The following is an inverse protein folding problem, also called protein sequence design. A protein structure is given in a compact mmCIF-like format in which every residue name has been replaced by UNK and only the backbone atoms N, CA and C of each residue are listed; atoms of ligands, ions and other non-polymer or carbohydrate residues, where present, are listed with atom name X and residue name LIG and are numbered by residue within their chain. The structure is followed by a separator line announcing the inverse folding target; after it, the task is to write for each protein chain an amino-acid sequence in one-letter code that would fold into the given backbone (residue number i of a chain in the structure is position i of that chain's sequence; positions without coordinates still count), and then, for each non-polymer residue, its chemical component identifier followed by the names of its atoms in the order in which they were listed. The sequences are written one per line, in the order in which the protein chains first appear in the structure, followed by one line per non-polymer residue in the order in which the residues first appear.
data_IF_239954292703
#
_entry.id   IF_239954292703
#
_cell.length_a   1.000
_cell.length_b   1.000
_cell.length_c   1.000
_cell.angle_alpha   90.00
_cell.angle_beta   90.00
_cell.angle_gamma   90.00
#
_symmetry.space_group_name_H-M   'P 1'
#
loop_
_entity.id
_entity.type
_entity.pdbx_description
1 polymer ?
#
# COMPACT_ATOMS: atom_id res chain seq x y z
N UNK A 1 14.47 0.60 -61.33
CA UNK A 1 14.58 1.24 -60.42
C UNK A 1 13.79 1.54 -59.11
N UNK A 2 11.94 1.06 -59.51
CA UNK A 2 10.82 1.11 -58.72
C UNK A 2 10.99 0.56 -57.88
N UNK A 3 11.07 -0.79 -58.53
CA UNK A 3 11.07 -2.34 -58.26
C UNK A 3 12.07 -2.18 -56.40
N UNK A 4 13.17 -1.70 -56.95
CA UNK A 4 14.23 -1.71 -55.75
C UNK A 4 13.59 -0.56 -54.62
N UNK A 5 12.79 0.54 -54.80
CA UNK A 5 12.36 1.15 -53.71
C UNK A 5 11.13 0.42 -52.79
N UNK A 6 10.55 -0.39 -53.43
CA UNK A 6 8.94 -1.04 -53.04
C UNK A 6 9.68 -2.43 -51.73
N UNK A 7 11.32 -3.00 -52.40
CA UNK A 7 11.36 -3.79 -51.43
C UNK A 7 11.85 -3.80 -50.52
N UNK A 8 12.69 -2.11 -50.54
CA UNK A 8 13.40 -1.48 -49.99
C UNK A 8 12.49 -0.98 -48.23
N UNK A 9 11.26 -0.35 -48.89
CA UNK A 9 9.94 -0.58 -47.90
C UNK A 9 9.37 -1.30 -47.19
N UNK A 10 9.00 -2.25 -47.94
CA UNK A 10 8.23 -3.64 -47.33
C UNK A 10 9.26 -4.11 -46.28
N UNK A 11 10.67 -3.97 -46.21
CA UNK A 11 11.90 -4.71 -45.49
C UNK A 11 11.58 -3.77 -44.11
N UNK A 12 12.05 -2.68 -44.66
CA UNK A 12 11.96 -1.68 -43.59
C UNK A 12 10.24 -1.71 -42.50
N UNK A 13 9.24 -1.72 -43.24
CA UNK A 13 7.79 -2.16 -42.23
C UNK A 13 8.04 -3.34 -41.65
N UNK A 14 8.51 -4.64 -42.24
CA UNK A 14 8.93 -5.68 -41.71
C UNK A 14 9.57 -5.78 -40.31
N UNK A 15 10.31 -4.89 -40.09
CA UNK A 15 11.48 -4.98 -39.28
C UNK A 15 11.14 -4.11 -38.27
N UNK A 16 9.76 -2.90 -38.53
CA UNK A 16 8.92 -1.96 -37.45
C UNK A 16 8.48 -2.42 -36.73
N UNK A 17 7.66 -3.63 -37.80
CA UNK A 17 6.17 -4.57 -37.49
C UNK A 17 6.64 -5.85 -36.11
N UNK A 18 7.93 -6.06 -36.47
CA UNK A 18 8.55 -7.45 -35.72
C UNK A 18 9.07 -6.45 -33.97
N UNK A 19 9.15 -5.33 -34.22
CA UNK A 19 9.74 -4.46 -33.02
C UNK A 19 8.60 -4.21 -31.98
N UNK A 20 7.49 -3.65 -33.00
CA UNK A 20 6.11 -3.43 -32.29
C UNK A 20 5.54 -4.89 -31.11
N UNK A 21 6.17 -5.69 -32.04
CA UNK A 21 5.44 -7.34 -31.48
C UNK A 21 6.35 -7.26 -30.27
N UNK A 22 7.49 -7.33 -30.66
CA UNK A 22 8.94 -7.67 -30.03
C UNK A 22 8.66 -6.89 -28.54
N UNK A 23 7.84 -5.16 -28.24
CA UNK A 23 7.69 -4.39 -27.55
C UNK A 23 6.58 -4.68 -26.48
N UNK A 24 5.49 -5.37 -27.28
CA UNK A 24 4.25 -5.60 -26.91
C UNK A 24 4.65 -7.21 -26.04
N UNK A 25 5.32 -8.11 -26.42
CA UNK A 25 5.22 -9.24 -25.37
C UNK A 25 5.98 -9.15 -24.63
N UNK A 26 6.96 -8.18 -24.01
CA UNK A 26 7.43 -7.91 -22.96
C UNK A 26 6.36 -7.27 -21.50
N UNK A 27 5.72 -7.09 -22.35
CA UNK A 27 4.48 -5.69 -21.21
C UNK A 27 3.93 -6.70 -20.32
N UNK A 28 4.30 -8.01 -20.22
CA UNK A 28 2.99 -9.33 -19.85
C UNK A 28 3.76 -10.07 -18.41
N UNK A 29 4.34 -9.72 -18.15
CA UNK A 29 4.93 -10.16 -17.24
C UNK A 29 4.64 -9.80 -15.81
N UNK A 30 3.47 -9.84 -15.40
CA UNK A 30 2.85 -8.88 -13.84
C UNK A 30 2.60 -10.70 -13.08
N UNK A 31 3.47 -10.79 -12.17
CA UNK A 31 3.73 -11.63 -11.44
C UNK A 31 3.29 -11.22 -9.92
N UNK A 32 2.29 -9.71 -9.73
CA UNK A 32 2.35 -8.45 -8.73
C UNK A 32 1.28 -9.55 -8.38
N UNK A 33 0.43 -9.97 -7.13
CA UNK A 33 -0.42 -10.33 -6.56
C UNK A 33 -1.39 -9.43 -6.92
N UNK A 34 -2.73 -9.75 -7.21
CA UNK A 34 -4.10 -9.19 -7.44
C UNK A 34 -4.70 -8.31 -6.23
N UNK A 35 -4.75 -6.85 -6.60
CA UNK A 35 -5.34 -6.31 -5.24
C UNK A 35 -6.66 -5.96 -5.52
N UNK A 36 -7.34 -5.91 -4.36
CA UNK A 36 -8.62 -5.63 -4.30
C UNK A 36 -9.04 -4.65 -3.35
N UNK A 37 -10.10 -3.58 -3.87
CA UNK A 37 -10.55 -2.57 -2.19
C UNK A 37 -11.89 -3.43 -2.29
N UNK A 38 -12.19 -3.37 -0.72
CA UNK A 38 -13.75 -3.72 -0.58
C UNK A 38 -14.17 -3.08 0.50
N UNK A 39 -15.22 -2.08 0.49
CA UNK A 39 -15.56 -1.04 1.74
C UNK A 39 -14.46 0.19 1.68
N UNK A 40 -13.76 0.73 0.94
CA UNK A 40 -12.81 1.45 1.27
C UNK A 40 -11.43 0.71 1.62
N UNK A 41 -11.49 -0.40 2.05
CA UNK A 41 -9.78 -0.96 2.30
C UNK A 41 -9.41 -1.71 1.50
N UNK A 42 -8.36 -1.96 1.51
CA UNK A 42 -7.36 -2.72 0.52
C UNK A 42 -6.97 -3.91 0.50
N UNK A 43 -6.83 -5.04 0.06
CA UNK A 43 -6.84 -6.16 0.32
C UNK A 43 -6.17 -7.02 -0.48
N UNK A 44 -5.25 -8.23 -0.24
CA UNK A 44 -4.39 -8.80 -1.12
C UNK A 44 -5.90 -9.88 -2.21
N UNK A 45 -5.69 -10.06 -3.01
CA UNK A 45 -6.73 -11.06 -3.57
C UNK A 45 -6.80 -12.29 -3.87
N UNK A 46 -6.40 -12.78 -2.86
CA UNK A 46 -5.66 -14.21 -2.76
C UNK A 46 -6.50 -15.64 -1.85
N UNK A 47 -7.62 -15.27 -1.59
CA UNK A 47 -8.66 -15.83 -1.54
C UNK A 47 -8.74 -16.10 0.01
N UNK A 48 -8.04 -15.50 0.72
CA UNK A 48 -7.64 -15.63 2.09
C UNK A 48 -8.07 -15.34 2.71
N UNK A 49 -9.04 -15.38 4.35
CA UNK A 49 -9.77 -14.42 4.81
C UNK A 49 -8.79 -14.09 6.29
N UNK A 50 -7.91 -14.89 6.48
CA UNK A 50 -6.85 -14.50 7.79
C UNK A 50 -5.36 -14.28 6.99
N UNK A 51 -4.95 -13.30 6.63
CA UNK A 51 -3.21 -12.63 6.28
C UNK A 51 -2.63 -14.16 6.83
N UNK A 52 -1.68 -14.29 6.34
CA UNK A 52 -0.73 -15.20 7.30
C UNK A 52 0.36 -15.37 6.15
N UNK A 53 1.80 -14.82 7.03
CA UNK A 53 3.03 -14.65 6.50
C UNK A 53 3.67 -15.50 5.85
N UNK A 54 3.08 -17.03 5.73
CA UNK A 54 4.28 -17.89 4.80
C UNK A 54 3.34 -18.20 4.08
N UNK A 55 2.62 -17.44 3.30
CA UNK A 55 2.25 -17.67 1.94
C UNK A 55 3.05 -17.18 0.57
N UNK A 56 4.23 -15.49 1.23
CA UNK A 56 4.19 -14.68 0.46
C UNK A 56 5.96 -14.36 0.74
N UNK A 57 6.63 -15.45 1.20
CA UNK A 57 7.93 -15.60 1.38
C UNK A 57 9.01 -15.25 0.36
N UNK A 58 8.27 -15.33 -0.86
CA UNK A 58 9.13 -15.46 -2.31
C UNK A 58 9.06 -14.47 -2.69
N UNK A 59 7.88 -13.71 -2.45
CA UNK A 59 7.44 -12.35 -3.04
C UNK A 59 8.05 -11.27 -2.15
N UNK A 60 7.80 -11.41 -0.92
CA UNK A 60 8.54 -10.71 0.17
C UNK A 60 10.02 -10.64 0.18
N UNK A 61 10.61 -11.77 -0.37
CA UNK A 61 12.38 -11.80 -0.87
C UNK A 61 12.49 -10.89 -2.06
N UNK A 62 11.99 -10.94 -3.00
CA UNK A 62 11.92 -10.51 -4.31
C UNK A 62 11.98 -9.05 -4.21
N UNK A 63 10.60 -8.35 -3.57
CA UNK A 63 10.43 -7.53 -2.70
C UNK A 63 11.42 -6.36 -2.27
N UNK A 64 12.25 -7.09 -0.96
CA UNK A 64 13.49 -6.76 -0.56
C UNK A 64 14.63 -6.83 -1.25
N UNK A 65 14.78 -7.37 -2.09
CA UNK A 65 16.14 -7.39 -2.94
C UNK A 65 15.88 -6.40 -3.76
N UNK A 66 14.22 -6.02 -4.54
CA UNK A 66 14.71 -5.09 -5.51
C UNK A 66 14.35 -3.52 -4.62
N UNK A 67 14.11 -3.44 -3.37
CA UNK A 67 14.45 -2.19 -2.89
C UNK A 67 15.65 -2.13 -2.36
N UNK A 68 16.60 -3.07 -1.96
CA UNK A 68 18.18 -2.69 -1.86
C UNK A 68 18.81 -2.74 -3.23
N UNK A 69 18.52 -3.22 -4.18
CA UNK A 69 19.21 -2.59 -5.69
C UNK A 69 18.65 -1.21 -6.03
N UNK A 70 17.44 -0.42 -5.65
CA UNK A 70 16.44 0.58 -5.96
C UNK A 70 15.73 0.69 -4.99
N UNK A 71 16.13 1.58 -3.98
CA UNK A 71 14.90 1.84 -2.87
C UNK A 71 14.12 3.32 -3.31
N UNK A 72 14.25 3.31 -4.94
CA UNK A 72 13.19 4.51 -5.14
C UNK A 72 11.79 3.70 -5.80
N UNK A 73 11.87 1.85 -6.22
CA UNK A 73 11.23 1.36 -6.75
C UNK A 73 9.82 1.90 -6.11
N UNK A 74 8.80 2.39 -6.40
CA UNK A 74 7.48 2.79 -6.13
C UNK A 74 6.59 1.29 -6.01
N UNK A 75 6.79 1.04 -7.04
CA UNK A 75 5.84 -0.43 -6.81
C UNK A 75 6.03 -1.51 -5.61
N UNK A 76 7.51 -1.88 -5.83
CA UNK A 76 8.22 -2.72 -4.56
C UNK A 76 7.76 -2.02 -3.03
N UNK A 77 7.82 -0.82 -3.07
CA UNK A 77 7.56 -0.01 -1.58
C UNK A 77 6.17 0.16 -1.35
N UNK A 78 5.25 0.08 -2.94
CA UNK A 78 3.77 -0.38 -2.33
C UNK A 78 3.76 -1.49 -2.45
N UNK A 79 3.97 -2.94 -2.71
CA UNK A 79 3.30 -4.22 -2.42
C UNK A 79 4.31 -4.51 -1.09
N UNK A 80 5.25 -4.22 -0.34
CA UNK A 80 5.82 -4.36 0.73
C UNK A 80 5.17 -3.66 2.14
N UNK A 81 4.38 -2.58 1.90
CA UNK A 81 3.84 -1.79 2.43
C UNK A 81 2.33 -2.63 2.75
N UNK A 82 1.67 -2.86 1.31
CA UNK A 82 1.04 -3.73 1.30
C UNK A 82 0.99 -5.42 2.67
N UNK A 83 2.08 -5.68 2.31
CA UNK A 83 2.11 -7.09 3.02
C UNK A 83 2.34 -6.32 4.50
N UNK A 84 3.23 -5.61 5.40
CA UNK A 84 3.31 -5.22 6.50
C UNK A 84 1.71 -4.59 6.95
N UNK A 85 1.00 -4.18 5.88
CA UNK A 85 -0.27 -3.38 6.53
C UNK A 85 -0.99 -4.99 6.79
N UNK A 86 -1.12 -5.96 5.76
CA UNK A 86 -2.06 -7.30 6.09
C UNK A 86 -1.57 -8.10 7.26
N UNK A 87 -0.22 -8.22 7.41
CA UNK A 87 0.20 -9.15 8.72
C UNK A 87 0.27 -8.62 9.81
N UNK A 88 -0.25 -7.25 10.01
CA UNK A 88 -0.16 -6.23 11.03
C UNK A 88 -1.53 -5.26 11.33
N UNK A 89 -2.66 -6.12 10.36
CA UNK A 89 -3.75 -5.48 10.55
C UNK A 89 -4.64 -5.85 12.16
N UNK A 90 -5.58 -5.55 12.26
CA UNK A 90 -6.47 -5.61 13.10
C UNK A 90 -7.21 -7.26 13.01
N UNK A 91 -7.42 -7.74 11.45
CA UNK A 91 -7.50 -8.88 11.70
C UNK A 91 -6.34 -10.06 11.93
N UNK A 92 -5.05 -9.85 11.39
CA UNK A 92 -3.99 -10.50 11.66
C UNK A 92 -3.46 -10.37 12.92
N UNK A 93 -3.68 -9.47 13.75
CA UNK A 93 -3.36 -9.05 15.16
C UNK A 93 -4.82 -8.52 15.83
N UNK A 94 -5.27 -8.91 16.54
CA UNK A 94 -6.57 -8.06 17.13
C UNK A 94 -6.09 -7.92 17.97
N UNK A 95 -4.84 -8.21 19.13
CA UNK A 95 -4.47 -7.26 20.35
C UNK A 95 -3.87 -6.14 19.78
N UNK A 96 -4.06 -4.82 20.17
CA UNK A 96 -3.68 -3.91 20.17
C UNK A 96 -2.20 -3.98 20.08
N UNK A 97 -1.89 -4.46 21.84
CA UNK A 97 -0.77 -4.53 21.86
C UNK A 97 0.88 -5.30 21.68
N UNK A 98 0.00 -6.44 20.64
CA UNK A 98 0.64 -7.40 19.75
C UNK A 98 2.27 -7.11 19.33
N UNK A 99 2.97 -7.75 19.85
CA UNK A 99 4.63 -7.59 19.61
C UNK A 99 4.41 -7.54 18.06
N UNK A 100 5.60 -6.31 17.52
CA UNK A 100 6.34 -5.98 16.47
C UNK A 100 5.13 -5.22 15.55
N UNK A 101 3.74 -5.47 16.17
CA UNK A 101 2.97 -5.00 14.88
C UNK A 101 2.60 -2.90 15.25
N UNK A 102 2.90 -2.58 15.85
CA UNK A 102 3.13 -1.33 15.41
C UNK A 102 4.35 -0.54 14.42
N UNK A 103 5.44 -1.36 15.11
CA UNK A 103 6.59 -1.69 14.52
C UNK A 103 6.83 -1.50 13.20
N UNK A 104 6.01 -2.69 12.18
CA UNK A 104 6.22 -3.21 11.24
C UNK A 104 5.06 -2.24 10.42
N UNK A 105 3.75 -1.85 11.03
CA UNK A 105 3.26 -0.66 10.41
C UNK A 105 3.66 0.65 10.20
N UNK A 106 4.76 0.80 11.13
CA UNK A 106 5.39 2.49 11.25
C UNK A 106 6.29 1.94 10.00
N UNK A 107 7.32 0.61 9.87
CA UNK A 107 7.46 0.81 8.32
C UNK A 107 6.77 0.35 6.95
N UNK A 108 5.81 0.21 7.38
CA UNK A 108 4.53 0.25 6.44
C UNK A 108 4.17 1.85 5.95
N UNK A 109 3.87 2.55 6.77
CA UNK A 109 3.96 4.27 6.53
C UNK A 109 4.88 4.50 5.93
N UNK A 110 6.14 3.99 6.29
CA UNK A 110 6.99 5.48 5.91
C UNK A 110 7.69 4.90 4.39
N UNK A 111 7.37 3.27 4.37
CA UNK A 111 7.01 2.70 2.29
C UNK A 111 6.26 3.22 1.97
N UNK A 112 5.07 3.72 1.80
CA UNK A 112 3.62 4.64 1.39
C UNK A 112 3.90 5.85 1.36
N UNK A 113 4.19 6.52 2.25
CA UNK A 113 4.88 7.84 2.69
C UNK A 113 5.89 8.52 1.31
N UNK A 114 7.16 7.11 1.13
CA UNK A 114 7.94 7.35 -0.12
C UNK A 114 7.71 7.30 -1.35
N UNK A 115 6.50 6.42 -1.44
CA UNK A 115 6.17 5.73 -2.86
C UNK A 115 5.30 7.40 -3.52
N UNK A 116 4.80 8.03 -2.05
CA UNK A 116 3.65 9.25 -2.49
C UNK A 116 4.84 10.14 -2.95
N UNK A 117 6.06 10.18 -2.22
CA UNK A 117 6.96 11.44 -2.18
C UNK A 117 7.90 11.23 -3.37
N UNK A 118 7.71 9.87 -4.26
CA UNK A 118 8.31 9.54 -5.17
C UNK A 118 7.43 9.64 -6.59
N UNK A 119 5.99 10.37 -6.44
CA UNK A 119 4.97 10.68 -7.02
C UNK A 119 4.16 9.37 -7.64
N UNK A 120 4.19 8.50 -6.87
CA UNK A 120 3.06 7.00 -7.46
C UNK A 120 1.83 8.06 -7.77
N UNK A 121 1.01 7.51 -8.27
CA UNK A 121 -0.57 9.05 -8.47
C UNK A 121 -1.49 7.40 -8.60
N UNK A 122 -1.24 6.09 -8.12
CA UNK A 122 -2.14 4.71 -8.00
C UNK A 122 -3.05 5.64 -6.40
N UNK A 123 -4.31 5.46 -7.38
CA UNK A 123 -5.73 5.11 -5.96
C UNK A 123 -5.28 4.37 -4.68
N UNK A 124 -5.50 3.31 -5.24
CA UNK A 124 -4.41 2.30 -4.32
C UNK A 124 -3.07 2.31 -2.96
N UNK A 125 -2.32 3.13 -4.17
CA UNK A 125 -1.83 3.90 -2.68
C UNK A 125 -2.07 4.56 -1.86
N UNK A 126 -3.32 5.76 -2.01
CA UNK A 126 -3.97 6.25 -1.55
C UNK A 126 -4.59 5.78 -0.22
N UNK A 127 -5.40 5.10 -1.22
CA UNK A 127 -6.07 3.92 0.20
C UNK A 127 -5.09 3.13 1.02
N UNK A 128 -4.29 2.61 0.61
CA UNK A 128 -3.27 1.45 1.38
C UNK A 128 -2.99 2.61 2.41
N UNK A 129 -2.43 4.09 2.23
CA UNK A 129 -1.66 4.92 3.40
C UNK A 129 -2.83 5.41 4.08
N UNK A 130 -4.28 5.84 3.74
CA UNK A 130 -5.22 5.86 4.64
C UNK A 130 -5.26 4.82 5.58
N UNK A 131 -5.29 3.37 5.32
CA UNK A 131 -5.82 1.97 6.11
C UNK A 131 -4.32 2.10 7.09
N UNK A 132 -3.01 2.11 6.75
CA UNK A 132 -2.00 2.23 7.74
C UNK A 132 -2.09 3.11 8.65
N UNK A 133 -2.09 4.19 8.42
CA UNK A 133 -2.58 5.44 9.40
C UNK A 133 -3.70 4.83 10.43
N UNK A 134 -4.76 4.41 9.67
CA UNK A 134 -6.20 4.01 11.06
C UNK A 134 -5.79 2.69 11.61
N UNK A 135 -4.71 1.98 10.84
CA UNK A 135 -4.22 0.66 11.55
C UNK A 135 -3.43 0.89 12.53
N UNK A 136 -2.34 1.95 12.53
CA UNK A 136 -1.37 2.65 13.44
C UNK A 136 -2.53 3.21 15.04
N UNK A 137 -3.05 4.32 14.25
CA UNK A 137 -4.66 4.16 15.34
C UNK A 137 -4.98 3.42 16.34
N UNK A 138 -5.56 2.34 15.81
CA UNK A 138 -5.63 1.05 16.48
C UNK A 138 -5.16 0.49 17.15
N UNK A 139 -3.81 0.83 17.05
CA UNK A 139 -2.86 -0.13 18.03
C UNK A 139 -2.92 0.71 19.70
N UNK A 140 -3.60 2.19 19.21
CA UNK A 140 -3.41 2.94 20.82
C UNK A 140 -4.78 3.23 21.55
N UNK A 141 -5.86 2.12 21.03
CA UNK A 141 -7.08 2.38 21.48
C UNK A 141 -7.21 1.42 23.06
N UNK A 142 -6.01 0.74 23.42
CA UNK A 142 -6.34 -0.17 24.56
C UNK A 142 -5.67 0.79 25.63
N UNK A 143 -6.57 0.62 26.63
CA UNK A 143 -6.33 1.74 28.56
C UNK A 143 -4.93 1.02 28.64
N UNK A 144 -4.15 2.10 28.90
CA UNK A 144 -2.62 1.64 29.33
C UNK A 144 -2.22 2.32 30.43
N UNK A 145 -3.29 3.13 31.23
CA UNK A 145 -3.07 3.81 32.10
C UNK A 145 -2.55 3.37 33.68
N UNK A 146 -2.52 1.95 33.59
CA UNK A 146 -2.37 1.15 34.76
C UNK A 146 -0.93 1.02 34.84
N UNK A 147 0.05 1.03 33.55
CA UNK A 147 1.10 0.67 33.22
C UNK A 147 2.26 2.00 33.18
N UNK A 148 1.64 3.33 32.26
CA UNK A 148 1.88 4.50 31.89
C UNK A 148 1.75 5.27 33.08
N UNK A 149 2.85 5.86 32.95
CA UNK A 149 3.16 7.13 33.49
C UNK A 149 2.54 8.29 32.79
N UNK A 150 1.96 9.68 33.73
CA UNK A 150 1.79 11.21 32.61
C UNK A 150 2.50 11.15 31.37
N UNK A 151 4.04 11.46 31.41
CA UNK A 151 4.67 11.88 30.25
C UNK A 151 4.51 10.78 28.99
N UNK A 152 4.57 9.02 29.09
CA UNK A 152 4.23 8.37 28.33
C UNK A 152 3.02 8.68 27.59
N UNK A 153 1.91 8.75 28.64
CA UNK A 153 0.69 9.27 28.38
C UNK A 153 0.37 9.78 27.30
N UNK A 154 1.09 11.19 27.42
CA UNK A 154 1.03 12.52 26.56
C UNK A 154 1.59 12.24 25.23
N UNK A 155 3.02 11.44 25.33
CA UNK A 155 3.68 11.00 23.79
C UNK A 155 2.66 9.97 23.14
N UNK A 156 2.20 9.09 23.47
CA UNK A 156 0.91 8.74 23.01
C UNK A 156 0.16 8.83 22.61
N UNK A 157 -0.97 9.75 23.39
CA UNK A 157 -1.98 10.67 22.59
C UNK A 157 -1.77 11.40 21.67
N UNK A 158 -0.43 12.10 21.69
CA UNK A 158 0.39 13.04 20.52
C UNK A 158 0.37 12.05 19.80
N UNK A 159 0.88 11.07 19.53
CA UNK A 159 1.13 10.49 18.36
C UNK A 159 -0.48 9.50 17.73
N UNK A 160 -1.05 8.94 18.56
CA UNK A 160 -2.79 8.94 18.56
C UNK A 160 -3.38 10.02 18.06
N UNK A 161 -3.32 11.06 18.10
CA UNK A 161 -4.16 12.10 17.39
C UNK A 161 -3.13 12.83 16.18
N UNK A 162 -1.90 12.64 15.98
CA UNK A 162 -1.28 12.49 14.91
C UNK A 162 -1.41 11.48 13.24
N UNK A 163 -1.84 10.59 14.20
CA UNK A 163 -2.32 9.57 12.78
C UNK A 163 -3.68 9.50 12.87
N UNK A 164 -4.57 10.11 13.81
CA UNK A 164 -5.95 10.34 13.56
C UNK A 164 -6.17 11.05 11.93
N UNK A 165 -5.54 12.54 12.34
CA UNK A 165 -5.73 13.59 12.05
C UNK A 165 -5.17 13.66 10.55
N UNK A 166 -4.45 12.60 10.55
CA UNK A 166 -3.45 12.30 9.01
C UNK A 166 -5.06 11.16 8.50
N UNK A 167 -5.09 9.69 9.16
CA UNK A 167 -6.16 9.20 8.67
C UNK A 167 -7.61 9.75 8.28
N UNK A 168 -8.05 10.96 8.90
CA UNK A 168 -8.84 11.09 8.55
C UNK A 168 -8.73 11.77 7.53
N UNK A 169 -8.03 12.86 7.26
CA UNK A 169 -7.65 14.00 6.30
C UNK A 169 -7.82 12.75 4.86
N UNK A 170 -6.58 11.90 5.22
CA UNK A 170 -6.83 10.91 3.83
C UNK A 170 -8.10 10.35 3.48
N UNK A 171 -8.92 9.77 4.06
CA UNK A 171 -10.18 9.30 3.68
C UNK A 171 -11.01 10.47 3.00
N UNK A 172 -10.93 11.61 3.52
CA UNK A 172 -11.77 12.52 2.92
C UNK A 172 -11.09 13.15 1.69
N UNK A 173 -9.54 13.28 1.53
CA UNK A 173 -9.46 13.48 0.08
C UNK A 173 -9.29 12.06 -0.80
N UNK A 174 -10.31 10.83 -0.51
CA UNK A 174 -10.24 9.86 -1.31
C UNK A 174 -12.19 10.00 -1.58
N UNK A 175 -12.38 10.30 -0.47
CA UNK A 175 -13.61 10.78 -0.64
C UNK A 175 -14.12 11.78 -2.01
N UNK A 176 -13.23 12.64 -1.73
CA UNK A 176 -13.15 13.64 -3.43
C UNK A 176 -12.86 13.00 -4.56
N UNK A 177 -11.80 12.49 -4.58
CA UNK A 177 -10.82 11.74 -5.64
C UNK A 177 -11.85 10.27 -6.17
N UNK A 178 -12.72 9.58 -5.52
CA UNK A 178 -13.17 8.24 -5.50
C UNK A 178 -14.56 8.43 -5.03
N UNK A 179 -15.45 9.30 -5.99
CA UNK A 179 -16.27 10.17 -5.30
C UNK A 179 -17.65 8.74 -5.26
N UNK A 180 -18.05 7.36 -6.46
CA UNK A 180 -18.45 6.51 -6.51
C UNK A 180 -18.28 5.77 -4.85
N UNK A 181 -16.85 5.77 -4.48
CA UNK A 181 -17.12 5.23 -2.76
C UNK A 181 -16.81 6.01 -1.74
N UNK A 182 -17.38 7.61 -2.26
CA UNK A 182 -17.05 8.40 -0.80
C UNK A 182 -17.71 8.09 0.35
N UNK A 183 -18.68 7.29 0.54
CA UNK A 183 -19.34 6.56 1.84
C UNK A 183 -18.71 5.69 2.40
N UNK A 184 -18.07 4.86 1.81
CA UNK A 184 -17.38 3.80 2.37
C UNK A 184 -15.86 4.42 2.57
N UNK A 185 -15.00 5.20 2.40
CA UNK A 185 -14.32 6.06 2.80
C UNK A 185 -14.76 6.97 3.70
N UNK A 186 -15.50 7.66 4.20
CA UNK A 186 -16.03 8.42 5.18
C UNK A 186 -16.65 7.28 6.68
N UNK A 187 -17.04 6.76 5.99
CA UNK A 187 -17.46 5.55 6.94
C UNK A 187 -16.18 5.14 8.29
N UNK A 188 -14.75 5.20 7.16
CA UNK A 188 -13.53 4.87 7.93
C UNK A 188 -12.95 5.27 8.82
N UNK A 189 -13.75 6.95 8.75
CA UNK A 189 -13.22 7.77 9.73
C UNK A 189 -13.11 7.42 11.26
N UNK A 190 -12.19 8.27 11.63
CA UNK A 190 -11.88 7.26 13.01
C UNK A 190 -12.32 8.41 13.88
N UNK A 191 -13.29 8.69 14.74
CA UNK A 191 -14.16 9.29 15.23
C UNK A 191 -14.47 9.28 17.25
N UNK A 192 -13.42 8.62 17.41
CA UNK A 192 -13.20 8.41 19.09
C UNK A 192 -12.25 8.71 19.08
N UNK A 193 -11.76 9.16 20.60
CA UNK A 193 -10.63 10.09 21.24
C UNK A 193 -9.64 8.82 21.45
N UNK A 194 -8.18 9.22 22.12
CA UNK A 194 -7.58 8.33 22.59
C UNK A 194 -7.92 7.56 23.99
N UNK A 195 -8.02 6.42 24.89
CA UNK A 195 -8.92 6.26 25.61
C UNK A 195 -8.23 6.18 26.77
N UNK A 196 -8.35 7.95 27.56
CA UNK A 196 -7.63 8.28 28.94
C UNK A 196 -8.83 9.32 29.05
#
# INVERSE_FOLDING_TARGET
MQKLKIMKRLRLYSEIITAIIFTLSTLRASAQPPVKVVAGLIYMNDGTLTPNQKMYPKLTDSLDNNLKKNNKDTISLFYRALLYLRYNSGLAKPYQLSKGAMENLEVAKNMVERADSLKMQALNLKILRAEIYRELCYRFTGDESWQLNGKQIAVRKTRFNGYKDLANKYYDELAQLDKRNAYAYLKLTINYKYPL
#
